data_IF_780386690948
#
_entry.id   IF_780386690948
#
_cell.length_a   1.000
_cell.length_b   1.000
_cell.length_c   1.000
_cell.angle_alpha   90.00
_cell.angle_beta   90.00
_cell.angle_gamma   90.00
#
_symmetry.space_group_name_H-M   'P 1'
#
loop_
_entity.id
_entity.type
_entity.pdbx_description
1 polymer ?
#
# COMPACT_ATOMS: atom_id res chain seq x y z
N UNK A 1 2.94 15.65 -9.34
CA UNK A 1 3.29 14.69 -8.35
C UNK A 1 4.54 13.78 -8.35
N UNK A 2 4.78 12.85 -9.68
CA UNK A 2 5.58 12.23 -9.22
C UNK A 2 7.20 12.21 -9.70
N UNK A 3 7.53 13.70 -10.41
CA UNK A 3 8.83 14.32 -10.19
C UNK A 3 8.92 15.00 -9.06
N UNK A 4 8.21 15.43 -8.26
CA UNK A 4 8.43 15.57 -6.90
C UNK A 4 8.53 14.05 -5.84
N UNK A 5 7.89 13.36 -5.81
CA UNK A 5 8.36 12.00 -5.28
C UNK A 5 9.55 11.47 -5.48
N UNK A 6 9.61 11.48 -6.94
CA UNK A 6 10.96 11.03 -7.63
C UNK A 6 12.54 11.79 -6.65
N UNK A 7 12.05 13.34 -6.46
CA UNK A 7 13.20 14.13 -6.09
C UNK A 7 13.00 13.79 -4.62
N UNK A 8 12.26 13.95 -3.86
CA UNK A 8 12.30 13.49 -2.55
C UNK A 8 12.46 12.11 -1.86
N UNK A 9 12.49 11.19 -3.02
CA UNK A 9 12.72 9.50 -2.51
C UNK A 9 14.52 9.60 -2.80
N UNK A 10 15.06 10.13 -4.17
CA UNK A 10 16.36 9.94 -4.50
C UNK A 10 17.03 11.47 -4.14
N UNK A 11 16.94 12.53 -4.01
CA UNK A 11 17.53 13.39 -3.56
C UNK A 11 17.91 13.77 -2.14
N UNK A 12 16.70 13.85 -1.35
CA UNK A 12 16.28 14.50 0.12
C UNK A 12 16.95 12.97 0.65
N UNK A 13 15.68 12.11 0.83
CA UNK A 13 16.42 10.59 1.21
C UNK A 13 17.45 9.67 1.32
N UNK A 14 17.84 10.04 -0.28
CA UNK A 14 19.37 9.38 -0.80
C UNK A 14 18.76 7.99 -1.26
N UNK A 15 17.67 7.47 -1.27
CA UNK A 15 17.49 6.11 -1.64
C UNK A 15 17.45 6.08 -2.93
N UNK A 16 17.96 4.23 -3.53
CA UNK A 16 17.63 4.21 -4.56
C UNK A 16 17.16 2.68 -4.75
N UNK A 17 17.08 2.21 -5.87
CA UNK A 17 15.68 1.39 -5.99
C UNK A 17 17.04 -0.07 -6.18
N UNK A 18 16.85 -1.01 -6.07
CA UNK A 18 17.56 -2.32 -6.18
C UNK A 18 16.91 -3.25 -6.53
N UNK A 19 17.35 -4.15 -8.00
CA UNK A 19 17.19 -5.01 -8.34
C UNK A 19 15.59 -4.54 -9.06
N UNK A 20 14.74 -5.58 -9.71
CA UNK A 20 13.35 -5.35 -10.72
C UNK A 20 12.22 -5.49 -9.93
N UNK A 21 11.52 -4.66 -10.38
CA UNK A 21 9.87 -4.45 -9.87
C UNK A 21 9.43 -5.91 -10.66
N UNK A 22 8.68 -6.08 -9.98
CA UNK A 22 7.59 -7.47 -10.97
C UNK A 22 6.65 -7.15 -11.96
N UNK A 23 7.10 -7.56 -13.13
CA UNK A 23 6.38 -7.09 -14.54
C UNK A 23 5.21 -7.97 -14.28
N UNK A 24 4.53 -8.67 -12.87
CA UNK A 24 3.15 -9.24 -12.46
C UNK A 24 1.75 -7.92 -12.93
N UNK A 25 0.76 -8.38 -12.69
CA UNK A 25 -0.34 -7.33 -12.89
C UNK A 25 -0.98 -7.87 -11.00
N UNK A 26 -0.33 -8.67 -10.42
CA UNK A 26 -1.06 -9.29 -9.05
C UNK A 26 0.30 -9.58 -8.54
N UNK A 27 0.34 -8.68 -7.80
CA UNK A 27 1.57 -8.45 -6.30
C UNK A 27 1.47 -8.93 -5.18
N UNK A 28 1.82 -9.34 -4.15
CA UNK A 28 2.01 -8.81 -2.92
C UNK A 28 3.39 -8.33 -2.38
N UNK A 29 3.16 -7.47 -2.06
CA UNK A 29 4.56 -6.38 -1.33
C UNK A 29 4.67 -6.70 0.36
N UNK A 30 5.88 -6.82 0.81
CA UNK A 30 5.81 -6.38 1.98
C UNK A 30 7.19 -5.39 1.97
N UNK A 31 6.56 -4.31 3.32
CA UNK A 31 7.63 -3.78 3.35
C UNK A 31 7.78 -3.43 4.81
N UNK A 32 9.05 -4.27 5.16
CA UNK A 32 9.75 -4.44 6.59
C UNK A 32 10.96 -3.81 6.86
N UNK A 33 11.29 -3.09 7.85
CA UNK A 33 10.23 -3.33 9.26
C UNK A 33 9.44 -2.73 9.51
N UNK A 34 8.57 -3.05 10.05
CA UNK A 34 7.13 -2.22 10.27
C UNK A 34 7.45 -1.87 12.04
N UNK A 35 8.46 -0.77 11.78
CA UNK A 35 8.77 -0.19 13.12
C UNK A 35 7.97 1.08 13.34
N UNK A 36 7.45 1.69 12.48
CA UNK A 36 6.19 2.84 12.63
C UNK A 36 5.24 3.44 11.51
N UNK A 37 4.27 4.40 11.66
CA UNK A 37 3.54 4.70 10.55
C UNK A 37 4.32 5.48 9.71
N UNK A 38 5.63 5.94 9.47
CA UNK A 38 6.52 6.23 8.78
C UNK A 38 7.16 5.16 7.78
N UNK A 39 6.58 4.15 8.13
CA UNK A 39 7.03 2.94 7.03
C UNK A 39 5.87 2.59 5.72
N UNK A 40 4.73 3.22 6.65
CA UNK A 40 3.35 3.62 5.27
C UNK A 40 3.78 4.60 4.47
N UNK A 41 4.32 6.10 4.38
CA UNK A 41 4.78 6.76 3.87
C UNK A 41 5.43 6.53 3.21
N UNK A 42 6.47 5.82 3.54
CA UNK A 42 8.15 5.77 2.85
C UNK A 42 7.17 4.52 1.63
N UNK A 43 6.57 3.61 2.42
CA UNK A 43 5.88 2.45 0.78
C UNK A 43 4.85 3.49 -0.10
N UNK A 44 4.17 4.29 -0.05
CA UNK A 44 3.53 5.03 -0.41
C UNK A 44 4.54 5.71 -1.72
N UNK A 45 5.61 6.64 -0.51
CA UNK A 45 6.66 6.83 -1.89
C UNK A 45 6.83 6.49 -2.17
N UNK A 46 6.87 4.93 -2.72
CA UNK A 46 7.56 4.18 -3.36
C UNK A 46 6.76 3.81 -4.99
N UNK A 47 5.32 3.79 -4.15
CA UNK A 47 4.70 3.44 -5.35
C UNK A 47 4.12 4.67 -5.81
N UNK A 48 4.54 5.36 -5.50
CA UNK A 48 4.23 6.84 -6.30
C UNK A 48 5.55 7.15 -7.39
N UNK A 49 6.73 6.90 -6.82
CA UNK A 49 7.70 7.08 -8.38
C UNK A 49 6.95 5.65 -9.60
N UNK A 50 6.76 4.71 -8.83
CA UNK A 50 6.62 3.64 -9.91
C UNK A 50 5.51 3.78 -10.40
N UNK A 51 4.56 4.56 -10.23
CA UNK A 51 3.45 5.10 -10.88
C UNK A 51 2.03 3.88 -10.26
N UNK A 52 2.06 3.58 -9.36
CA UNK A 52 1.64 1.87 -8.78
C UNK A 52 0.67 2.42 -8.14
N UNK A 53 -1.39 2.23 -8.28
CA UNK A 53 -1.88 2.27 -7.00
C UNK A 53 -1.91 1.02 -6.22
N UNK A 54 -1.31 0.87 -5.14
CA UNK A 54 -1.50 -0.24 -3.86
C UNK A 54 -2.32 -0.03 -3.22
N UNK A 55 -3.24 -0.86 -3.07
CA UNK A 55 -3.70 -1.08 -1.78
C UNK A 55 -3.18 -1.77 0.03
N UNK A 56 -3.89 -0.88 0.73
CA UNK A 56 -3.35 -1.43 1.77
C UNK A 56 -4.10 -1.71 2.59
N UNK A 57 -4.14 -2.71 3.80
CA UNK A 57 -4.96 -3.00 4.69
C UNK A 57 -4.54 -2.38 6.34
N UNK A 58 -5.67 -1.41 6.22
CA UNK A 58 -5.90 -0.73 7.50
C UNK A 58 -7.32 -1.23 8.23
N UNK A 59 -6.82 -1.18 9.39
CA UNK A 59 -7.54 -1.57 10.59
C UNK A 59 -9.24 -0.23 10.49
N UNK A 60 -10.32 -1.34 10.51
CA UNK A 60 -11.85 -0.93 10.33
C UNK A 60 -12.10 0.46 11.12
N UNK A 61 -11.25 0.80 12.16
CA UNK A 61 -11.33 2.22 13.28
C UNK A 61 -10.57 3.61 12.09
N UNK A 62 -9.79 3.49 11.44
CA UNK A 62 -9.05 4.36 10.72
C UNK A 62 -10.30 5.03 9.40
N UNK A 63 -11.62 4.55 9.27
CA UNK A 63 -12.96 4.19 8.31
C UNK A 63 -13.91 5.27 9.27
N UNK A 64 -13.82 5.85 9.95
CA UNK A 64 -14.54 6.44 10.44
C UNK A 64 -15.05 7.69 10.07
N UNK A 65 -16.35 8.54 10.00
CA UNK A 65 -16.83 9.04 8.45
C UNK A 65 -15.79 10.67 8.58
N UNK A 66 -14.94 11.41 9.09
CA UNK A 66 -13.87 12.23 8.86
C UNK A 66 -12.97 12.04 8.19
N UNK A 67 -12.42 10.33 8.73
CA UNK A 67 -10.72 10.54 8.15
C UNK A 67 -11.02 8.97 7.22
N UNK A 68 -12.37 8.71 6.86
CA UNK A 68 -12.52 7.22 6.22
C UNK A 68 -12.75 7.58 4.55
N UNK A 69 -13.24 8.76 4.30
CA UNK A 69 -12.99 9.14 2.51
C UNK A 69 -11.30 9.32 2.01
N UNK A 70 -10.39 9.98 3.19
CA UNK A 70 -9.14 9.77 3.30
C UNK A 70 -8.66 8.42 3.18
N UNK A 71 -8.43 8.07 3.90
CA UNK A 71 -7.95 6.56 3.87
C UNK A 71 -8.53 5.42 2.70
N UNK A 72 -9.59 5.21 1.92
CA UNK A 72 -10.41 4.79 1.01
C UNK A 72 -9.55 5.72 -0.24
N UNK A 73 -9.56 6.99 -0.26
CA UNK A 73 -9.18 7.31 -1.44
C UNK A 73 -7.27 7.18 -1.55
N UNK A 74 -6.77 6.88 -0.37
CA UNK A 74 -5.42 6.27 -0.53
C UNK A 74 -5.35 4.71 -0.77
N UNK A 75 -6.54 4.07 -1.43
CA UNK A 75 -6.01 2.60 -1.11
C UNK A 75 -6.49 1.89 -0.31
N UNK A 76 -6.83 2.48 0.83
CA UNK A 76 -6.96 1.92 2.43
C UNK A 76 -8.40 0.75 2.26
N UNK A 77 -8.14 -0.93 2.48
CA UNK A 77 -9.21 -1.87 3.06
C UNK A 77 -9.49 -2.09 4.05
N UNK A 78 -10.46 -1.64 4.79
CA UNK A 78 -10.68 -1.90 6.23
C UNK A 78 -10.81 -3.15 6.27
N UNK A 79 -10.23 -3.60 7.47
CA UNK A 79 -10.08 -5.00 7.89
C UNK A 79 -10.11 -4.83 9.89
N UNK A 80 -11.59 -6.16 9.68
CA UNK A 80 -11.59 -6.30 11.37
C UNK A 80 -10.75 -7.40 12.05
N UNK A 81 -10.17 -6.93 13.60
CA UNK A 81 -9.85 -7.96 14.07
C UNK A 81 -10.42 -8.94 14.43
N UNK A 82 -11.60 -8.81 14.60
CA UNK A 82 -12.67 -9.92 15.14
C UNK A 82 -13.13 -11.58 14.43
N UNK A 83 -12.31 -11.60 13.09
CA UNK A 83 -12.19 -12.61 11.92
C UNK A 83 -10.81 -12.79 11.57
N UNK A 84 -10.17 -13.35 12.09
CA UNK A 84 -8.98 -14.13 11.53
C UNK A 84 -9.28 -14.60 10.01
N UNK A 85 -10.23 -15.16 10.18
CA UNK A 85 -10.86 -16.09 8.77
C UNK A 85 -10.82 -15.13 7.86
N UNK A 86 -11.65 -13.94 7.86
CA UNK A 86 -11.86 -13.31 6.88
C UNK A 86 -11.04 -12.30 5.67
N UNK A 87 -9.87 -12.02 6.25
CA UNK A 87 -8.74 -11.27 5.87
C UNK A 87 -8.17 -11.97 4.50
N UNK A 88 -8.17 -13.14 4.52
CA UNK A 88 -7.31 -13.65 3.79
C UNK A 88 -8.12 -14.39 2.66
N UNK A 89 -9.85 -14.11 2.84
CA UNK A 89 -10.86 -14.63 2.01
C UNK A 89 -11.02 -13.48 1.24
N UNK A 90 -10.99 -12.39 1.66
CA UNK A 90 -10.86 -11.04 1.27
C UNK A 90 -10.20 -10.41 0.09
N UNK A 91 -8.78 -10.94 0.61
CA UNK A 91 -7.54 -10.51 0.05
C UNK A 91 -7.60 -11.13 -1.45
N UNK A 92 -7.89 -12.76 -1.33
CA UNK A 92 -8.49 -13.81 -2.12
C UNK A 92 -9.39 -13.42 -3.32
N UNK A 93 -10.38 -12.97 -2.94
CA UNK A 93 -11.79 -12.30 -3.32
C UNK A 93 -11.22 -11.08 -4.50
N UNK A 94 -10.89 -10.55 -3.82
CA UNK A 94 -10.03 -9.37 -4.73
C UNK A 94 -8.71 -9.05 -5.85
N UNK A 95 -8.06 -10.21 -5.35
CA UNK A 95 -7.37 -10.87 -6.10
C UNK A 95 -8.16 -11.66 -7.35
N UNK A 96 -8.72 -12.01 -7.18
CA UNK A 96 -9.81 -13.09 -8.13
C UNK A 96 -10.89 -11.69 -9.12
N UNK A 97 -11.03 -10.71 -8.36
CA UNK A 97 -11.91 -9.24 -9.32
C UNK A 97 -11.42 -8.62 -10.17
N UNK A 98 -9.89 -8.14 -9.63
CA UNK A 98 -9.62 -7.59 -10.22
C UNK A 98 -8.09 -7.69 -11.06
N UNK A 99 -8.58 -6.86 -12.46
CA UNK A 99 -7.32 -7.14 -13.43
C UNK A 99 -5.89 -7.16 -12.90
N UNK A 100 -5.77 -5.85 -12.33
CA UNK A 100 -4.25 -5.14 -11.46
C UNK A 100 -4.24 -5.20 -9.89
N UNK A 101 -3.75 -5.89 -8.73
CA UNK A 101 -3.66 -5.90 -7.98
C UNK A 101 -2.63 -6.32 -7.12
N UNK A 102 -1.93 -4.47 -6.21
CA UNK A 102 -0.72 -4.44 -6.17
C UNK A 102 -1.30 -4.24 -3.75
N UNK A 103 -1.10 -5.42 -3.60
CA UNK A 103 -1.26 -5.37 -1.93
C UNK A 103 -0.19 -4.73 -1.96
N UNK A 104 -0.33 -4.06 -0.56
CA UNK A 104 0.81 -3.90 0.39
C UNK A 104 0.32 -3.95 1.55
N UNK A 105 1.62 -4.31 2.33
CA UNK A 105 1.71 -4.84 4.16
C UNK A 105 2.83 -4.14 4.57
N UNK A 106 2.27 -2.77 5.51
CA UNK A 106 3.07 -2.40 5.94
C UNK A 106 2.71 -2.19 7.39
#
# INVERSE_FOLDING_TARGET
>A
MQQLCKWIFHKLLGWKFTGEFPDQKKVIIIIAPHTSNADFLIGKLIFCVKRIKPYFLIKEQWFRPYIGWLTKALGGIPVSKTSNNSTVKFILKNLKQKKEFYLNIT
#
